data_IF_608365151241
#
_entry.id   IF_608365151241
#
_cell.length_a   1.000
_cell.length_b   1.000
_cell.length_c   1.000
_cell.angle_alpha   90.00
_cell.angle_beta   90.00
_cell.angle_gamma   90.00
#
_symmetry.space_group_name_H-M   'P 1'
#
loop_
_entity.id
_entity.type
_entity.pdbx_description
1 polymer ?
#
# COMPACT_ATOMS: atom_id res chain seq x y z
N UNK A 1 5.59 6.73 -24.73
CA UNK A 1 5.68 8.41 -23.34
C UNK A 1 5.61 7.31 -22.24
N UNK A 2 6.98 7.60 -21.32
CA UNK A 2 6.83 7.06 -19.77
C UNK A 2 5.38 7.88 -18.94
N UNK A 3 4.70 6.32 -18.53
CA UNK A 3 3.66 6.55 -17.49
C UNK A 3 4.25 6.43 -16.45
N UNK A 4 4.39 7.44 -15.32
CA UNK A 4 4.72 7.87 -14.06
C UNK A 4 3.71 7.93 -12.95
N UNK A 5 3.49 6.89 -12.28
CA UNK A 5 2.46 7.29 -11.26
C UNK A 5 2.77 7.83 -9.80
N UNK A 6 2.57 8.40 -9.34
CA UNK A 6 3.37 8.81 -8.33
C UNK A 6 2.66 9.47 -6.94
N UNK A 7 1.40 8.68 -6.68
CA UNK A 7 1.01 8.68 -5.51
C UNK A 7 0.19 6.73 -4.84
N UNK A 8 1.23 5.76 -5.15
CA UNK A 8 1.31 4.81 -4.64
C UNK A 8 1.13 4.53 -3.61
N UNK A 9 0.11 3.91 -3.08
CA UNK A 9 0.18 3.16 -1.73
C UNK A 9 0.77 2.08 -1.24
N UNK A 10 1.46 2.13 -0.17
CA UNK A 10 2.25 0.97 0.41
C UNK A 10 2.40 0.79 2.18
N UNK A 11 2.59 -0.43 2.39
CA UNK A 11 2.13 -0.41 3.75
C UNK A 11 3.73 -1.50 4.49
N UNK A 12 4.34 -1.47 4.80
CA UNK A 12 4.85 -2.31 5.34
C UNK A 12 4.46 -3.88 7.13
N UNK A 13 4.13 -5.06 6.58
CA UNK A 13 3.74 -5.74 7.28
C UNK A 13 4.07 -5.62 9.02
N UNK A 14 5.36 -5.11 8.99
CA UNK A 14 6.02 -4.49 10.26
C UNK A 14 4.95 -3.62 10.84
N UNK A 15 5.12 -2.43 10.00
CA UNK A 15 4.40 -1.12 10.69
C UNK A 15 3.02 -1.58 10.97
N UNK A 16 2.47 -2.23 9.91
CA UNK A 16 0.85 -2.37 10.48
C UNK A 16 0.99 -3.63 11.40
N UNK A 17 1.57 -4.14 12.07
CA UNK A 17 1.75 -5.10 13.43
C UNK A 17 2.17 -4.19 14.39
N UNK A 18 2.80 -2.95 14.13
CA UNK A 18 3.10 -2.01 15.28
C UNK A 18 2.08 -1.27 15.68
N UNK A 19 1.34 -0.46 14.70
CA UNK A 19 0.26 0.22 14.46
C UNK A 19 -1.02 -0.55 15.55
N UNK A 20 -1.16 -1.74 15.31
CA UNK A 20 -2.15 -2.84 15.48
C UNK A 20 -2.10 -2.66 17.41
N UNK A 21 -0.39 -2.94 17.39
CA UNK A 21 0.07 -3.09 18.86
C UNK A 21 -0.06 -1.64 20.45
N UNK A 22 -0.51 -0.65 19.50
CA UNK A 22 -0.60 0.62 20.25
C UNK A 22 -1.26 0.41 21.32
N UNK A 23 -1.27 1.37 22.40
CA UNK A 23 -2.93 1.24 23.16
C UNK A 23 -3.71 1.75 23.03
N UNK A 24 -4.04 2.84 21.80
CA UNK A 24 -5.02 3.03 21.65
C UNK A 24 -4.83 2.54 19.97
N UNK A 25 -5.52 1.91 19.68
CA UNK A 25 -5.06 1.43 17.72
C UNK A 25 -5.49 2.74 17.20
N UNK A 26 -4.98 2.73 15.98
CA UNK A 26 -5.50 3.70 14.52
C UNK A 26 -6.72 3.21 13.98
N UNK A 27 -7.75 3.60 14.50
CA UNK A 27 -8.71 3.66 13.76
C UNK A 27 -8.84 3.64 12.01
N UNK A 28 -7.85 4.39 11.26
CA UNK A 28 -7.50 4.25 9.87
C UNK A 28 -6.90 2.71 9.38
N UNK A 29 -6.91 1.95 10.73
CA UNK A 29 -6.25 0.51 10.03
C UNK A 29 -7.29 -0.12 9.10
N UNK A 30 -8.24 0.43 9.85
CA UNK A 30 -10.04 -0.61 9.61
C UNK A 30 -9.76 -0.37 7.58
N UNK A 31 -9.71 0.69 7.03
CA UNK A 31 -9.53 0.76 5.70
C UNK A 31 -8.53 -0.51 4.73
N UNK A 32 -7.49 -0.47 5.11
CA UNK A 32 -6.83 -0.98 5.23
C UNK A 32 -7.14 -2.65 5.14
N UNK A 33 -7.87 -2.94 5.60
CA UNK A 33 -8.54 -4.21 6.13
C UNK A 33 -10.02 -4.71 4.98
N UNK A 34 -10.08 -3.32 3.92
CA UNK A 34 -11.56 -3.82 3.46
C UNK A 34 -10.96 -4.36 1.57
N UNK A 35 -11.96 -5.23 1.82
CA UNK A 35 -11.46 -6.19 0.52
C UNK A 35 -10.40 -6.98 0.55
N UNK A 36 -9.80 -6.48 -0.99
CA UNK A 36 -8.23 -7.00 -1.20
C UNK A 36 -7.00 -6.04 -0.69
N UNK A 37 -7.68 -4.86 -0.06
CA UNK A 37 -6.91 -3.51 -0.07
C UNK A 37 -5.39 -4.12 1.09
N UNK A 38 -5.69 -4.92 1.78
CA UNK A 38 -4.85 -5.40 2.78
C UNK A 38 -3.81 -5.81 1.84
N UNK A 39 -3.97 -7.02 0.39
CA UNK A 39 -3.11 -8.09 -0.20
C UNK A 39 -2.29 -7.13 -0.85
N UNK A 40 -2.89 -5.96 -1.16
CA UNK A 40 -2.29 -4.93 -2.53
C UNK A 40 -1.61 -4.13 -1.90
N UNK A 41 -1.77 -3.67 -0.96
CA UNK A 41 -0.59 -2.19 0.21
C UNK A 41 0.41 -2.81 0.44
N UNK A 42 0.03 -4.46 0.67
CA UNK A 42 1.31 -5.28 1.37
C UNK A 42 2.36 -5.27 -0.10
N UNK A 43 1.69 -5.91 -1.07
CA UNK A 43 2.18 -6.37 -2.00
C UNK A 43 3.28 -5.33 -3.19
N UNK A 44 4.53 -5.44 -2.65
CA UNK A 44 5.70 -4.73 -3.84
C UNK A 44 6.09 -5.69 -5.16
N UNK A 45 6.00 -7.15 -5.36
CA UNK A 45 6.41 -7.74 -5.70
C UNK A 45 5.25 -8.46 -6.90
N UNK A 46 5.15 -9.19 -7.09
CA UNK A 46 4.61 -9.63 -8.29
C UNK A 46 3.02 -9.11 -9.32
N UNK A 47 2.08 -8.87 -8.23
CA UNK A 47 0.60 -8.61 -8.53
C UNK A 47 0.52 -7.10 -8.55
N UNK A 48 1.44 -6.43 -7.98
CA UNK A 48 1.56 -5.06 -8.40
C UNK A 48 2.22 -4.81 -9.35
N UNK A 49 3.19 -5.53 -9.82
CA UNK A 49 4.48 -5.62 -11.29
C UNK A 49 3.07 -5.96 -12.10
N UNK A 50 2.37 -6.91 -11.96
CA UNK A 50 1.47 -7.46 -12.58
C UNK A 50 0.36 -6.56 -12.92
N UNK A 51 -0.43 -5.70 -12.26
CA UNK A 51 -1.16 -4.50 -12.51
C UNK A 51 -0.38 -3.29 -13.07
N UNK A 52 0.18 -2.89 -12.45
CA UNK A 52 1.56 -1.75 -13.58
C UNK A 52 1.59 -2.14 -15.17
N UNK A 53 1.89 -3.24 -15.25
CA UNK A 53 1.98 -3.89 -16.65
C UNK A 53 0.60 -3.71 -17.90
N UNK A 54 -0.61 -4.41 -16.67
CA UNK A 54 -1.77 -4.36 -17.45
C UNK A 54 -2.23 -2.85 -17.56
N UNK A 55 -1.80 -1.29 -17.10
CA UNK A 55 -2.33 -0.22 -16.45
C UNK A 55 -1.07 0.50 -17.89
N UNK A 56 0.03 -0.20 -18.09
CA UNK A 56 0.93 0.50 -18.98
C UNK A 56 1.98 1.55 -18.51
N UNK A 57 1.92 1.11 -17.06
CA UNK A 57 2.48 2.09 -15.59
C UNK A 57 4.31 1.68 -15.77
N UNK A 58 5.03 2.64 -15.90
CA UNK A 58 6.54 2.37 -16.29
C UNK A 58 7.11 2.61 -15.09
N UNK A 59 6.88 3.08 -14.01
CA UNK A 59 7.12 3.64 -13.34
C UNK A 59 5.92 3.99 -12.01
N UNK A 60 6.38 3.49 -10.37
CA UNK A 60 5.62 3.58 -9.21
C UNK A 60 6.22 4.34 -8.26
N UNK A 61 6.21 5.44 -8.18
CA UNK A 61 6.63 6.12 -6.62
C UNK A 61 5.75 5.87 -5.75
N UNK A 62 6.39 5.14 -4.44
CA UNK A 62 5.44 4.34 -3.68
C UNK A 62 5.71 5.51 -2.43
N UNK A 63 4.58 5.89 -1.79
CA UNK A 63 3.80 6.50 -0.51
C UNK A 63 2.80 5.25 0.52
N UNK A 64 3.95 5.62 1.95
CA UNK A 64 3.33 5.05 2.97
C UNK A 64 2.14 5.09 2.75
N UNK A 65 1.29 4.31 3.28
CA UNK A 65 -0.33 4.47 2.97
C UNK A 65 -0.52 5.74 4.51
N UNK A 66 -1.68 6.75 4.33
CA UNK A 66 -2.22 7.40 5.55
C UNK A 66 -2.83 6.01 6.27
N UNK A 67 -2.12 6.75 7.66
CA UNK A 67 -1.56 7.95 8.28
C UNK A 67 -0.80 7.79 8.37
N UNK A 68 0.69 6.62 8.07
CA UNK A 68 1.68 6.58 8.06
C UNK A 68 2.15 6.40 9.94
N UNK A 69 2.50 7.42 10.91
CA UNK A 69 3.01 7.71 11.87
C UNK A 69 2.86 8.87 12.56
#
# INVERSE_FOLDING_TARGET
MTLIAIEEHWISPDLTAALKAMPRPDESLAFNEMGDHRERLEDLGEGRIAAMDAQGIDVSILALTPPGT
#
